data_IF_030486756226
#
_entry.id   IF_030486756226
#
_cell.length_a   1.000
_cell.length_b   1.000
_cell.length_c   1.000
_cell.angle_alpha   90.00
_cell.angle_beta   90.00
_cell.angle_gamma   90.00
#
_symmetry.space_group_name_H-M   'P 1'
#
loop_
_entity.id
_entity.type
_entity.pdbx_description
1 polymer ?
#
# COMPACT_ATOMS: atom_id res chain seq x y z
N UNK A 1 -27.64 -28.78 13.00
CA UNK A 1 -27.05 -28.55 11.71
C UNK A 1 -27.60 -26.97 11.32
N UNK A 2 -28.53 -26.31 11.75
CA UNK A 2 -28.61 -25.06 11.61
C UNK A 2 -27.29 -24.26 12.69
N UNK A 3 -27.10 -24.76 13.24
CA UNK A 3 -26.32 -23.81 14.04
C UNK A 3 -24.40 -24.00 13.78
N UNK A 4 -24.48 -24.89 13.10
CA UNK A 4 -23.04 -25.35 12.29
C UNK A 4 -22.98 -24.09 10.72
N UNK A 5 -24.03 -23.77 10.44
CA UNK A 5 -24.41 -23.03 9.07
C UNK A 5 -23.64 -21.72 9.36
N UNK A 6 -24.59 -21.15 11.11
CA UNK A 6 -24.44 -19.85 11.17
C UNK A 6 -22.85 -19.40 11.49
N UNK A 7 -21.67 -20.56 12.08
CA UNK A 7 -20.67 -20.59 12.64
C UNK A 7 -19.81 -20.26 11.05
N UNK A 8 -20.43 -20.99 10.38
CA UNK A 8 -19.52 -20.67 9.00
C UNK A 8 -19.39 -19.23 8.32
N UNK A 9 -20.35 -18.01 8.93
CA UNK A 9 -20.36 -17.20 8.20
C UNK A 9 -19.29 -15.95 8.71
N UNK A 10 -19.04 -16.42 10.04
CA UNK A 10 -18.13 -15.86 10.44
C UNK A 10 -16.33 -15.67 10.15
N UNK A 11 -16.34 -16.53 9.08
CA UNK A 11 -14.87 -16.54 8.93
C UNK A 11 -14.19 -15.38 7.76
N UNK A 12 -15.23 -14.75 7.54
CA UNK A 12 -14.64 -13.66 6.49
C UNK A 12 -14.71 -12.47 7.19
N UNK A 13 -13.73 -12.46 8.37
CA UNK A 13 -13.19 -11.14 9.36
C UNK A 13 -11.92 -11.14 8.10
N UNK A 14 -12.15 -10.43 7.48
CA UNK A 14 -10.80 -10.04 6.80
C UNK A 14 -10.03 -8.80 7.53
N UNK A 15 -8.92 -8.51 7.71
CA UNK A 15 -8.22 -7.76 8.54
C UNK A 15 -7.51 -6.68 7.32
N UNK A 16 -8.74 -6.09 6.96
CA UNK A 16 -8.37 -4.85 6.22
C UNK A 16 -7.66 -3.82 7.17
N UNK A 17 -6.31 -3.14 6.67
CA UNK A 17 -5.49 -2.30 7.59
C UNK A 17 -6.70 -1.32 7.23
N UNK A 18 -6.81 -0.90 8.88
CA UNK A 18 -7.88 0.60 9.89
C UNK A 18 -7.75 1.34 9.12
N UNK A 19 -6.65 1.83 8.12
CA UNK A 19 -6.05 3.04 8.01
C UNK A 19 -5.93 3.38 6.32
N UNK A 20 -6.38 2.35 5.73
CA UNK A 20 -6.75 1.94 4.25
C UNK A 20 -5.82 1.78 3.24
N UNK A 21 -6.08 1.44 2.26
CA UNK A 21 -4.69 0.70 1.22
C UNK A 21 -4.24 1.59 0.19
N UNK A 22 -4.19 2.96 0.26
CA UNK A 22 -3.37 3.67 -0.68
C UNK A 22 -2.20 4.20 -0.10
N UNK A 23 -0.80 3.30 -0.91
CA UNK A 23 0.14 3.58 -0.39
C UNK A 23 0.77 4.08 -1.76
N UNK A 24 1.82 5.01 -1.45
CA UNK A 24 2.73 5.99 -1.95
C UNK A 24 4.10 5.03 -2.22
N UNK A 25 4.98 4.88 -3.09
CA UNK A 25 6.10 4.56 -3.29
C UNK A 25 7.34 5.44 -3.98
N UNK A 26 8.02 5.99 -2.97
CA UNK A 26 9.19 7.06 -3.60
C UNK A 26 10.00 5.91 -3.86
N UNK A 27 10.53 6.24 -5.32
CA UNK A 27 12.00 5.79 -5.52
C UNK A 27 12.92 6.69 -5.90
N UNK A 28 14.08 6.47 -6.04
CA UNK A 28 15.01 8.14 -6.54
C UNK A 28 15.54 7.29 -7.91
N UNK A 29 15.74 5.93 -8.49
CA UNK A 29 15.56 5.70 -9.62
C UNK A 29 14.70 4.48 -9.96
N UNK A 30 13.87 4.42 -11.04
CA UNK A 30 13.10 3.84 -11.58
C UNK A 30 13.51 2.39 -11.00
N UNK A 31 14.84 1.96 -11.83
CA UNK A 31 15.90 0.69 -11.39
C UNK A 31 15.57 -0.12 -10.24
N UNK A 32 15.25 1.01 -9.20
CA UNK A 32 14.79 0.19 -7.73
C UNK A 32 14.12 -0.14 -7.57
N UNK A 33 13.31 -0.08 -8.43
CA UNK A 33 11.60 -0.93 -8.62
C UNK A 33 11.96 -2.50 -8.66
N UNK A 34 13.04 -3.06 -9.38
CA UNK A 34 13.63 -3.98 -9.87
C UNK A 34 13.88 -4.69 -8.35
N UNK A 35 14.59 -4.32 -7.52
CA UNK A 35 15.11 -4.79 -6.12
C UNK A 35 14.21 -5.45 -5.48
N UNK A 36 13.08 -4.64 -5.28
CA UNK A 36 11.96 -4.88 -4.35
C UNK A 36 10.58 -5.95 -4.82
N UNK A 37 10.97 -6.28 -6.51
CA UNK A 37 9.64 -6.52 -6.76
C UNK A 37 8.80 -7.68 -5.91
N UNK A 38 9.68 -8.51 -5.02
CA UNK A 38 8.91 -9.60 -4.39
C UNK A 38 7.92 -9.18 -2.84
N UNK A 39 8.69 -7.45 -3.13
CA UNK A 39 7.96 -6.88 -1.61
C UNK A 39 6.90 -6.17 -2.26
N UNK A 40 6.92 -5.61 -3.20
CA UNK A 40 5.89 -4.95 -3.90
C UNK A 40 4.81 -6.46 -4.22
N UNK A 41 5.03 -7.16 -5.11
CA UNK A 41 4.16 -8.67 -5.66
C UNK A 41 3.10 -8.94 -3.80
N UNK A 42 3.71 -8.78 -2.64
CA UNK A 42 3.69 -8.98 -1.77
C UNK A 42 2.27 -7.99 -1.08
N UNK A 43 2.76 -6.88 -1.26
CA UNK A 43 1.43 -5.58 -1.07
C UNK A 43 0.23 -5.93 -2.13
N UNK A 44 0.35 -6.08 -3.27
CA UNK A 44 -0.43 -6.09 -4.53
C UNK A 44 -1.09 -7.49 -3.96
N UNK A 45 -0.74 -8.70 -3.41
CA UNK A 45 -1.60 -9.84 -2.97
C UNK A 45 -2.63 -9.71 -1.89
N UNK A 46 -2.09 -8.70 -1.22
CA UNK A 46 -2.70 -8.06 -0.19
C UNK A 46 -3.99 -6.52 -0.31
N UNK A 47 -4.29 -6.51 -1.56
CA UNK A 47 -4.78 -5.72 -2.47
C UNK A 47 -4.49 -3.91 -1.94
N UNK A 48 -3.32 -3.91 -2.02
CA UNK A 48 -2.65 -2.72 -1.58
C UNK A 48 -2.57 -2.22 -3.09
N UNK A 49 -2.93 -0.50 -2.90
CA UNK A 49 -2.96 0.24 -4.19
C UNK A 49 -1.59 1.15 -4.39
N UNK A 50 -0.60 0.55 -4.79
CA UNK A 50 0.96 1.22 -4.96
C UNK A 50 0.71 2.16 -6.19
N UNK A 51 1.17 3.47 -6.03
CA UNK A 51 1.45 4.25 -6.58
C UNK A 51 3.02 4.86 -6.50
N UNK A 52 3.40 4.46 -7.70
CA UNK A 52 5.35 4.67 -8.01
C UNK A 52 5.45 6.11 -8.30
N UNK A 53 6.33 7.19 -7.53
CA UNK A 53 6.74 8.70 -7.95
C UNK A 53 7.79 8.70 -7.18
N UNK A 54 8.61 9.51 -8.17
CA UNK A 54 9.96 9.50 -8.08
C UNK A 54 10.58 11.20 -7.32
N UNK A 55 10.81 10.71 -6.50
CA UNK A 55 11.52 11.97 -5.59
C UNK A 55 11.55 13.09 -5.67
N UNK A 56 12.40 13.51 -7.18
CA UNK A 56 12.21 14.80 -8.16
C UNK A 56 11.06 15.40 -8.30
N UNK A 57 10.36 14.82 -8.52
CA UNK A 57 8.62 15.18 -8.84
C UNK A 57 7.86 15.57 -7.37
N UNK A 58 7.11 17.01 -7.28
CA UNK A 58 6.45 17.30 -6.35
C UNK A 58 4.81 16.54 -6.44
N UNK A 59 5.14 15.98 -5.51
CA UNK A 59 4.04 14.43 -4.88
C UNK A 59 2.88 15.27 -4.09
N UNK A 60 1.46 15.84 -4.18
CA UNK A 60 1.20 16.50 -3.15
C UNK A 60 0.22 15.34 -2.18
N UNK A 61 0.65 15.37 -1.23
CA UNK A 61 0.31 14.08 -0.04
C UNK A 61 -1.42 14.32 0.58
N UNK A 62 -1.47 15.85 0.67
CA UNK A 62 -2.86 16.86 0.70
C UNK A 62 -3.42 17.08 -0.87
N UNK A 63 -4.95 16.45 -0.61
CA UNK A 63 -5.76 17.36 -2.31
C UNK A 63 -6.78 18.24 -1.15
N UNK A 64 -7.34 19.32 -1.56
CA UNK A 64 -8.73 19.61 -1.06
C UNK A 64 -8.68 19.63 0.97
N UNK A 65 -7.34 19.19 1.73
CA UNK A 65 -7.67 19.05 2.87
C UNK A 65 -7.58 17.55 3.00
N UNK A 66 -8.09 16.73 2.21
CA UNK A 66 -8.15 15.50 2.46
C UNK A 66 -6.16 14.38 2.19
N UNK A 67 -6.71 13.84 3.02
CA UNK A 67 -5.32 12.44 2.93
C UNK A 67 -4.99 12.16 1.53
N UNK A 68 -4.23 11.57 0.75
CA UNK A 68 -4.07 11.09 -0.28
C UNK A 68 -3.79 10.22 -0.77
N UNK A 69 -3.13 9.64 0.26
CA UNK A 69 -2.34 8.36 0.38
C UNK A 69 -2.18 8.05 1.89
N UNK A 70 -2.70 6.58 2.27
CA UNK A 70 -2.90 6.14 3.48
C UNK A 70 -1.77 5.63 4.28
N UNK A 71 -0.16 5.29 3.50
CA UNK A 71 0.96 4.61 3.75
C UNK A 71 2.01 5.21 2.56
N UNK A 72 3.13 5.88 3.23
CA UNK A 72 4.34 6.44 2.42
C UNK A 72 5.50 4.99 2.89
N UNK A 73 5.77 4.85 1.95
CA UNK A 73 7.18 3.60 1.50
C UNK A 73 8.19 4.71 1.00
N UNK A 74 9.09 5.35 2.00
CA UNK A 74 10.31 5.90 1.00
C UNK A 74 11.72 4.98 0.65
N UNK A 75 12.18 4.65 -0.37
CA UNK A 75 13.50 3.78 -0.93
C UNK A 75 14.20 4.46 -1.30
N UNK A 76 14.51 5.81 -1.13
CA UNK A 76 16.11 6.73 -1.30
C UNK A 76 17.05 6.06 -0.65
N UNK A 77 18.11 5.71 -0.53
CA UNK A 77 19.21 5.39 0.46
C UNK A 77 19.73 6.53 0.06
N UNK A 78 19.90 7.58 -0.31
CA UNK A 78 20.52 8.82 -0.51
C UNK A 78 20.02 9.52 0.07
N UNK A 79 20.01 9.59 1.71
CA UNK A 79 20.01 10.77 2.03
C UNK A 79 21.33 11.65 2.52
N UNK A 80 21.20 12.57 1.68
CA UNK A 80 22.56 13.54 1.69
C UNK A 80 22.27 14.53 2.46
#
# INVERSE_FOLDING_TARGET
IIAFAFAALFFFVESKSTTGFRVLVLLDEENDKNLFTQFFHSLEERDYKLTYNKLSNSVELFSYGERAFDHIIYFAPKTK
#
